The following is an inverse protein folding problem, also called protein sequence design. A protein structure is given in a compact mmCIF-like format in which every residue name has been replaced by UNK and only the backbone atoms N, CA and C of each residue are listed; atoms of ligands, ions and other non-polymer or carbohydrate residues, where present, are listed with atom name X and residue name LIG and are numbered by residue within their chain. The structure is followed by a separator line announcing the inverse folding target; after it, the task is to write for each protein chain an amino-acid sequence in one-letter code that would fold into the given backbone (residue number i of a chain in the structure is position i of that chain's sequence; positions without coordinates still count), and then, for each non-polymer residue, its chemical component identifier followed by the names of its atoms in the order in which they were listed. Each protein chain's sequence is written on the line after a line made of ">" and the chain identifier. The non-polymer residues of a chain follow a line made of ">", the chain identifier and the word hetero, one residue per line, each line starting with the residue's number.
data_IF_265233904542
#
_entry.id   IF_265233904542
#
_cell.length_a   1.000
_cell.length_b   1.000
_cell.length_c   1.000
_cell.angle_alpha   90.00
_cell.angle_beta   90.00
_cell.angle_gamma   90.00
#
_symmetry.space_group_name_H-M   'P 1'
#
loop_
_entity.id
_entity.type
_entity.pdbx_description
1 polymer ?
#
# COMPACT_ATOMS: atom_id res chain seq x y z
N UNK A 1 -19.17 8.23 21.10
CA UNK A 1 -18.09 9.61 20.59
C UNK A 1 -17.69 9.26 18.97
N UNK A 2 -17.91 9.77 17.40
CA UNK A 2 -17.56 8.80 16.85
C UNK A 2 -16.27 9.71 16.00
N UNK A 3 -15.21 9.24 16.49
CA UNK A 3 -13.93 9.53 15.61
C UNK A 3 -13.65 9.62 14.39
N UNK A 4 -13.68 8.28 13.68
CA UNK A 4 -13.43 8.44 12.21
C UNK A 4 -14.59 8.90 11.21
N UNK A 5 -15.04 9.77 10.42
CA UNK A 5 -17.04 9.88 9.64
C UNK A 5 -16.92 9.49 8.52
N UNK A 6 -15.60 9.62 7.92
CA UNK A 6 -15.68 9.33 5.99
C UNK A 6 -14.38 8.56 5.72
N UNK A 7 -13.71 8.17 4.88
CA UNK A 7 -12.60 8.01 3.87
C UNK A 7 -12.66 9.52 2.99
N UNK A 8 -11.64 10.03 2.46
CA UNK A 8 -11.38 11.22 1.59
C UNK A 8 -10.70 10.64 0.55
N UNK A 9 -11.71 10.46 -0.64
CA UNK A 9 -11.37 9.50 -1.62
C UNK A 9 -11.15 10.67 -2.93
N UNK A 10 -9.48 11.37 -3.09
CA UNK A 10 -9.40 12.08 -3.90
C UNK A 10 -8.04 11.39 -5.29
N UNK A 11 -7.58 12.39 -5.70
CA UNK A 11 -6.33 11.32 -6.78
C UNK A 11 -5.41 11.31 -5.75
N UNK A 12 -5.02 12.72 -5.31
CA UNK A 12 -3.74 12.72 -4.22
C UNK A 12 -4.19 11.74 -2.67
N UNK A 13 -5.34 11.65 -2.48
CA UNK A 13 -5.34 10.67 -1.52
C UNK A 13 -4.91 8.89 -1.91
N UNK A 14 -5.47 9.07 -2.99
CA UNK A 14 -4.96 7.52 -3.95
C UNK A 14 -3.50 7.21 -4.22
N UNK A 15 -2.54 8.76 -4.80
CA UNK A 15 -1.29 8.58 -4.68
C UNK A 15 -0.82 8.05 -3.68
N UNK A 16 -1.21 9.04 -2.33
CA UNK A 16 -0.68 8.81 -0.55
C UNK A 16 -0.78 7.31 -0.09
N UNK A 17 -2.48 6.39 -0.73
CA UNK A 17 -2.69 5.07 -0.64
C UNK A 17 -1.70 4.09 -1.01
N UNK A 18 -1.24 4.40 -2.25
CA UNK A 18 0.12 3.67 -2.68
C UNK A 18 1.34 3.64 -1.80
N UNK A 19 1.63 4.54 -1.08
CA UNK A 19 2.53 4.96 -0.29
C UNK A 19 2.09 4.05 1.37
N UNK A 20 1.36 3.97 1.43
CA UNK A 20 0.41 3.27 2.83
C UNK A 20 -0.19 4.69 4.03
N UNK A 21 -0.13 5.63 2.98
CA UNK A 21 -0.79 6.68 4.02
C UNK A 21 -1.76 7.05 3.45
N UNK A 22 -3.40 6.69 4.35
CA UNK A 22 -4.62 6.95 4.18
C UNK A 22 -5.31 8.07 4.97
N UNK A 23 -6.33 8.87 4.15
CA UNK A 23 -6.83 10.09 4.12
C UNK A 23 -8.24 9.86 5.07
N UNK A 24 -8.39 10.02 5.96
CA UNK A 24 -9.97 9.77 6.62
C UNK A 24 -10.65 11.27 7.19
N UNK A 25 -11.69 12.05 7.23
CA UNK A 25 -12.79 13.03 7.55
C UNK A 25 -12.86 12.33 9.35
N UNK A 26 -12.19 13.29 10.02
CA UNK A 26 -12.20 13.15 11.65
C UNK A 26 -13.15 14.13 12.41
N UNK A 27 -13.91 14.01 13.63
CA UNK A 27 -14.19 14.64 14.20
C UNK A 27 -13.19 15.83 14.70
N UNK A 28 -13.29 16.90 14.47
CA UNK A 28 -12.91 18.36 14.83
C UNK A 28 -12.00 18.36 16.54
N UNK A 29 -12.64 17.60 17.48
CA UNK A 29 -12.62 17.01 19.14
C UNK A 29 -11.59 16.28 19.55
N UNK A 30 -11.01 15.18 17.78
CA UNK A 30 -10.22 14.15 18.07
C UNK A 30 -9.16 14.30 18.28
N UNK A 31 -8.26 13.54 19.28
CA UNK A 31 -6.77 13.91 19.70
C UNK A 31 -5.97 12.78 18.47
N UNK A 32 -5.01 12.48 18.13
CA UNK A 32 -3.86 11.74 17.44
C UNK A 32 -4.36 10.06 17.78
N UNK A 33 -4.39 9.91 18.98
CA UNK A 33 -3.88 8.82 20.31
C UNK A 33 -5.68 7.88 20.08
N UNK A 34 -6.38 9.29 20.02
CA UNK A 34 -7.93 8.39 19.62
C UNK A 34 -7.93 7.92 18.63
N UNK A 35 -7.42 8.81 17.25
CA UNK A 35 -7.73 8.62 16.00
C UNK A 35 -6.84 7.14 15.44
N UNK A 36 -5.62 6.76 16.17
CA UNK A 36 -4.95 5.65 15.83
C UNK A 36 -5.72 4.97 16.52
N UNK A 37 -6.43 4.43 17.44
CA UNK A 37 -6.93 3.44 18.32
C UNK A 37 -8.28 2.99 17.51
N UNK A 38 -9.34 4.17 17.07
CA UNK A 38 -10.00 4.09 16.41
C UNK A 38 -9.94 3.41 15.34
N UNK A 39 -8.77 3.38 14.22
CA UNK A 39 -8.73 3.10 13.18
C UNK A 39 -8.01 1.66 13.09
N UNK A 40 -7.16 1.56 14.07
CA UNK A 40 -6.21 0.16 14.48
C UNK A 40 -7.37 -0.66 14.77
N UNK A 41 -8.64 -0.24 15.74
CA UNK A 41 -9.54 -1.46 16.07
C UNK A 41 -10.68 -1.35 14.98
N UNK A 42 -11.19 -0.55 14.00
CA UNK A 42 -11.92 -0.52 12.79
C UNK A 42 -10.98 -1.23 11.77
N UNK A 43 -10.09 -1.54 11.36
CA UNK A 43 -9.24 -1.76 10.34
C UNK A 43 -8.84 -2.88 10.82
N UNK A 44 -8.40 -3.31 12.20
CA UNK A 44 -7.55 -4.13 12.51
C UNK A 44 -5.88 -3.87 11.84
N UNK A 45 -5.71 -2.90 11.58
CA UNK A 45 -4.70 -2.14 11.34
C UNK A 45 -3.60 -1.66 11.89
N UNK A 46 -2.18 -2.43 12.17
CA UNK A 46 -0.97 -1.72 12.75
C UNK A 46 -0.54 -0.23 12.38
N UNK A 47 -0.89 1.11 13.06
CA UNK A 47 -0.64 2.27 12.58
C UNK A 47 0.03 2.98 13.41
N UNK A 48 1.54 3.28 12.38
CA UNK A 48 2.76 3.71 13.05
C UNK A 48 2.57 5.38 13.22
N UNK A 49 1.60 6.43 12.34
CA UNK A 49 2.05 7.77 12.57
C UNK A 49 0.62 8.19 12.28
N UNK A 50 0.53 9.04 12.93
CA UNK A 50 -1.02 9.84 12.39
C UNK A 50 -0.90 11.32 12.20
N UNK A 51 -0.87 12.03 11.15
CA UNK A 51 -0.92 13.73 11.04
C UNK A 51 -2.45 14.24 10.92
N UNK A 52 -2.69 15.33 11.46
CA UNK A 52 -3.89 15.78 11.07
C UNK A 52 -4.12 17.26 11.11
N UNK A 53 -4.91 17.41 10.57
CA UNK A 53 -4.80 18.44 9.60
C UNK A 53 -6.46 19.75 9.64
N UNK A 54 -6.75 21.05 10.05
CA UNK A 54 -7.81 21.43 10.19
C UNK A 54 -8.34 22.16 8.51
N UNK A 55 -9.14 21.32 8.26
CA UNK A 55 -9.28 22.38 6.67
C UNK A 55 -10.76 23.50 6.95
N UNK A 56 -10.66 24.65 6.75
CA UNK A 56 -11.32 25.65 6.84
C UNK A 56 -12.35 25.33 5.68
N UNK A 57 -13.55 25.67 6.52
CA UNK A 57 -14.82 26.00 5.45
C UNK A 57 -14.81 27.26 4.62
N UNK A 58 -14.81 27.13 3.37
CA UNK A 58 -15.19 28.07 2.36
C UNK A 58 -16.52 29.03 2.33
N UNK A 59 -16.99 30.10 2.40
CA UNK A 59 -17.91 31.17 2.29
C UNK A 59 -18.07 30.90 0.40
N UNK A 60 -19.16 30.60 0.63
CA UNK A 60 -19.63 30.37 -0.97
C UNK A 60 -21.35 31.11 -1.06
N UNK A 61 -21.35 31.85 -2.08
CA UNK A 61 -22.29 32.81 -2.30
C UNK A 61 -23.28 31.89 -3.60
N UNK A 62 -24.43 31.73 -3.15
CA UNK A 62 -25.38 31.50 -3.75
C UNK A 62 -26.44 32.39 -4.88
N UNK A 63 -26.12 32.54 -5.73
CA UNK A 63 -26.84 33.74 -6.93
C UNK A 63 -27.99 33.98 -7.19
N UNK A 64 -28.51 32.58 -6.60
CA UNK A 64 -30.31 32.84 -6.76
C UNK A 64 -30.95 33.43 -5.61
N UNK A 65 -30.34 33.16 -3.88
CA UNK A 65 -30.76 33.55 -3.07
C UNK A 65 -29.86 35.00 -2.46
N UNK A 66 -29.12 35.52 -3.29
CA UNK A 66 -27.84 36.52 -3.17
C UNK A 66 -27.75 36.29 -1.24
N UNK A 67 -27.72 35.24 -1.08
CA UNK A 67 -27.14 35.01 -0.04
C UNK A 67 -25.49 34.34 0.59
N UNK A 68 -24.53 34.50 1.50
CA UNK A 68 -23.46 34.48 1.51
C UNK A 68 -23.65 33.06 2.35
N UNK A 69 -23.42 32.06 2.08
CA UNK A 69 -23.14 30.88 3.03
C UNK A 69 -21.49 30.18 3.36
N UNK A 70 -21.54 29.79 4.62
CA UNK A 70 -20.21 28.87 5.22
C UNK A 70 -20.47 27.77 4.85
N UNK A 71 -19.70 27.05 4.30
CA UNK A 71 -19.44 25.67 4.43
C UNK A 71 -18.78 25.16 5.88
N UNK A 72 -19.28 24.19 6.69
CA UNK A 72 -18.18 23.94 7.89
C UNK A 72 -16.77 23.11 7.04
N UNK A 73 -16.18 23.81 8.07
CA UNK A 73 -14.99 23.10 8.52
C UNK A 73 -14.79 21.61 8.45
N UNK A 74 -13.92 20.72 8.42
CA UNK A 74 -13.73 19.25 9.27
C UNK A 74 -11.88 19.23 9.26
N UNK A 75 -12.04 18.61 10.42
CA UNK A 75 -10.40 18.12 10.36
C UNK A 75 -9.98 16.74 9.28
N UNK A 76 -8.65 16.72 9.05
CA UNK A 76 -8.44 15.50 8.11
C UNK A 76 -7.11 15.43 8.57
N UNK A 77 -7.20 14.00 8.54
CA UNK A 77 -6.61 12.90 9.30
C UNK A 77 -5.71 11.69 8.39
N UNK A 78 -4.33 11.70 7.84
CA UNK A 78 -3.45 11.43 7.13
C UNK A 78 -2.97 10.19 8.05
N UNK A 79 -3.26 9.28 7.71
CA UNK A 79 -2.98 8.12 9.00
C UNK A 79 -1.56 6.97 8.29
N UNK A 80 -0.44 6.94 8.64
CA UNK A 80 0.34 5.76 8.04
C UNK A 80 0.50 4.69 8.97
N UNK A 81 -0.04 3.25 7.32
CA UNK A 81 0.13 1.95 8.23
C UNK A 81 1.65 0.84 7.99
N UNK A 82 1.62 0.17 8.59
CA UNK A 82 3.18 -0.99 8.04
C UNK A 82 2.53 -1.65 6.24
N UNK A 83 3.68 -1.61 5.81
CA UNK A 83 3.94 -1.97 4.76
C UNK A 83 2.71 -3.30 4.30
N UNK A 84 2.99 -4.04 5.16
CA UNK A 84 2.17 -5.15 5.04
C UNK A 84 0.36 -5.01 5.03
N UNK A 85 -0.19 -4.29 5.30
CA UNK A 85 -1.29 -4.22 5.67
C UNK A 85 -2.21 -2.83 4.85
N UNK A 86 -2.94 -3.28 4.13
CA UNK A 86 -3.52 -2.37 3.25
C UNK A 86 -5.10 -2.30 3.49
N UNK A 87 -6.06 -1.15 3.15
CA UNK A 87 -7.32 -0.75 3.22
C UNK A 87 -7.82 -0.92 2.33
N UNK A 88 -8.79 -1.61 2.22
CA UNK A 88 -9.55 -2.56 1.02
C UNK A 88 -10.64 -0.25 0.40
N UNK A 89 -10.75 0.49 1.13
CA UNK A 89 -11.61 1.37 0.62
C UNK A 89 -10.59 2.46 -0.41
N UNK A 90 -9.68 1.79 -0.35
CA UNK A 90 -8.49 2.86 -0.77
C UNK A 90 -8.09 2.19 -2.11
N UNK A 91 -8.02 0.87 -2.42
CA UNK A 91 -7.98 0.10 -3.57
C UNK A 91 -9.05 0.10 -4.72
N UNK A 92 -8.51 0.85 -5.73
CA UNK A 92 -9.25 0.76 -7.32
C UNK A 92 -9.30 -1.16 -7.52
N UNK A 93 -11.01 -1.41 -7.62
CA UNK A 93 -10.72 -2.47 -7.99
C UNK A 93 -10.20 -2.83 -9.68
N UNK A 94 -9.21 -3.23 -9.15
CA UNK A 94 -8.50 -3.93 -10.59
C UNK A 94 -9.05 -5.09 -11.34
N UNK A 95 -9.90 -5.01 -11.92
CA UNK A 95 -10.59 -5.89 -12.58
C UNK A 95 -9.00 -6.87 -13.32
N UNK A 96 -9.19 -7.51 -12.60
CA UNK A 96 -8.83 -9.31 -13.11
C UNK A 96 -9.84 -9.54 -13.97
N UNK A 97 -9.73 -9.75 -15.18
CA UNK A 97 -10.18 -10.44 -16.15
C UNK A 97 -10.64 -10.07 -17.60
N UNK A 98 -9.59 -9.88 -18.53
CA UNK A 98 -9.68 -10.55 -19.84
C UNK A 98 -9.24 -11.62 -20.15
N UNK A 99 -9.09 -12.76 -19.16
CA UNK A 99 -8.43 -14.23 -20.19
C UNK A 99 -9.87 -15.20 -19.89
N UNK A 100 -10.48 -15.14 -20.57
CA UNK A 100 -11.75 -16.33 -20.79
C UNK A 100 -10.50 -17.69 -20.93
N UNK A 101 -10.98 -18.23 -19.36
CA UNK A 101 -10.34 -19.97 -19.10
C UNK A 101 -11.51 -20.62 -19.25
N UNK A 102 -11.62 -21.86 -20.43
CA UNK A 102 -12.69 -22.68 -20.18
C UNK A 102 -12.61 -24.16 -19.13
N UNK A 103 -13.19 -24.47 -19.10
CA UNK A 103 -13.54 -25.41 -17.87
C UNK A 103 -12.74 -26.65 -17.61
N UNK A 104 -12.29 -26.55 -16.10
CA UNK A 104 -12.45 -27.47 -15.70
C UNK A 104 -10.88 -28.21 -15.81
N UNK A 105 -10.06 -28.84 -14.14
CA UNK A 105 -8.65 -29.06 -14.10
C UNK A 105 -7.78 -27.40 -13.23
N UNK A 106 -7.65 -27.29 -12.34
CA UNK A 106 -6.08 -27.10 -11.50
C UNK A 106 -5.82 -28.04 -11.11
N UNK A 107 -4.42 -28.29 -10.93
CA UNK A 107 -3.15 -27.23 -11.13
C UNK A 107 -1.76 -27.73 -11.83
N UNK A 108 -1.55 -27.08 -12.35
CA UNK A 108 0.17 -26.97 -12.34
C UNK A 108 0.89 -25.79 -12.10
N UNK A 109 1.81 -24.79 -11.42
CA UNK A 109 2.77 -24.17 -11.80
C UNK A 109 4.03 -24.33 -12.36
N UNK A 110 4.07 -23.86 -13.56
CA UNK A 110 5.18 -23.57 -14.07
C UNK A 110 5.78 -22.59 -14.77
N UNK A 111 6.96 -21.45 -14.10
CA UNK A 111 7.74 -20.63 -15.32
C UNK A 111 8.27 -20.96 -15.52
N UNK A 112 8.33 -21.25 -17.20
CA UNK A 112 9.60 -21.07 -17.91
C UNK A 112 10.12 -21.26 -19.11
N UNK A 113 10.87 -19.92 -19.64
CA UNK A 113 10.67 -19.63 -21.48
C UNK A 113 10.95 -20.98 -22.11
N UNK A 114 10.13 -20.99 -23.23
CA UNK A 114 10.98 -22.16 -24.27
C UNK A 114 11.21 -21.30 -25.23
N UNK A 115 12.65 -21.74 -26.08
CA UNK A 115 13.27 -20.99 -26.76
C UNK A 115 12.71 -21.92 -28.20
N UNK A 116 12.56 -21.27 -29.27
CA UNK A 116 12.29 -20.97 -30.51
C UNK A 116 11.79 -22.44 -31.07
N UNK A 117 12.58 -23.59 -30.82
CA UNK A 117 13.07 -25.09 -31.23
C UNK A 117 12.69 -25.88 -30.89
N UNK A 118 11.14 -26.26 -30.34
CA UNK A 118 10.72 -27.30 -30.08
C UNK A 118 11.10 -28.77 -28.97
N UNK A 119 12.28 -28.05 -28.39
CA UNK A 119 13.33 -29.25 -27.82
C UNK A 119 13.37 -28.98 -26.27
N UNK A 120 13.32 -29.36 -25.48
CA UNK A 120 13.46 -29.03 -24.20
C UNK A 120 14.61 -29.76 -23.45
N UNK A 121 15.66 -28.67 -22.90
CA UNK A 121 16.91 -29.26 -22.19
C UNK A 121 16.89 -28.91 -20.79
N UNK A 122 16.83 -30.11 -19.95
CA UNK A 122 16.83 -29.65 -18.33
C UNK A 122 18.22 -29.67 -18.08
N UNK A 123 18.66 -28.61 -16.93
CA UNK A 123 19.42 -28.97 -16.54
C UNK A 123 19.67 -28.35 -15.06
N UNK A 124 20.02 -29.77 -13.94
CA UNK A 124 20.01 -29.59 -12.89
C UNK A 124 21.50 -29.68 -11.88
N UNK A 125 21.46 -28.74 -11.04
CA UNK A 125 22.59 -28.73 -9.65
C UNK A 125 22.36 -27.82 -8.84
N UNK A 126 22.89 -28.78 -7.73
CA UNK A 126 22.71 -28.26 -6.37
C UNK A 126 24.10 -28.49 -5.59
N UNK A 127 23.71 -27.89 -4.43
CA UNK A 127 24.76 -28.04 -3.15
C UNK A 127 26.06 -27.10 -3.56
N UNK A 128 26.76 -26.59 -2.52
CA UNK A 128 26.50 -25.90 -1.01
C UNK A 128 27.58 -25.10 -0.54
N UNK A 129 27.10 -24.10 0.60
CA UNK A 129 27.84 -23.21 1.34
C UNK A 129 29.66 -23.26 1.36
N UNK A 130 30.00 -22.22 1.62
CA UNK A 130 31.30 -22.02 2.21
C UNK A 130 32.20 -20.69 1.95
N UNK A 131 32.86 -19.67 2.76
CA UNK A 131 33.72 -18.87 2.89
C UNK A 131 35.08 -19.11 1.73
N UNK A 132 35.12 -17.85 1.62
CA UNK A 132 36.08 -17.21 0.41
C UNK A 132 37.64 -17.91 0.65
N UNK A 133 38.46 -18.86 0.01
CA UNK A 133 40.06 -18.78 0.29
C UNK A 133 41.14 -17.40 0.40
N UNK A 134 41.53 -17.19 1.07
CA UNK A 134 42.56 -16.58 1.27
C UNK A 134 44.04 -16.83 0.41
N UNK A 135 44.90 -16.56 -0.46
CA UNK A 135 46.11 -17.41 -0.71
C UNK A 135 47.35 -16.90 0.17
N UNK A 136 47.67 -17.98 0.50
CA UNK A 136 49.22 -17.73 1.03
C UNK A 136 50.19 -18.08 -0.29
N UNK A 137 51.42 -17.08 -0.58
CA UNK A 137 52.09 -17.93 -1.04
C UNK A 137 53.41 -18.20 -0.54
N UNK A 138 53.62 -19.39 -0.59
CA UNK A 138 55.09 -20.39 -0.30
C UNK A 138 56.36 -19.91 -1.42
N UNK A 139 57.27 -19.24 -0.82
CA UNK A 139 58.23 -18.93 -2.27
C UNK A 139 59.28 -20.10 -1.62
N UNK A 140 59.89 -20.62 -2.63
CA UNK A 140 60.92 -21.87 -2.59
C UNK A 140 61.50 -21.84 -4.11
N UNK A 141 62.75 -21.14 -3.82
CA UNK A 141 64.29 -21.25 -4.63
C UNK A 141 64.95 -22.13 -3.55
N UNK A 142 65.67 -23.15 -4.14
CA UNK A 142 66.55 -24.56 -3.61
C UNK A 142 68.21 -23.37 -4.03
N UNK A 143 68.90 -24.61 -3.26
CA UNK A 143 70.00 -24.84 -4.22
C UNK A 143 70.45 -26.07 -2.59
#
# INVERSE_FOLDING_TARGET
>A
MIVIKRPIITEKSMELAKVHQYTFEVDKKANKAAIAKAVAGKFNVKVISVKTLNVKGEVKSQRRVRKLYKTTGYKKAIVQTGKQTKIPLFETPKEEEAVVTTAEAEPIKLKEKKDILGRTKVKVEKSAVGAAPTTQRKVITGK
#
